data_IF_955080161754
#
_entry.id   IF_955080161754
#
_cell.length_a   1.000
_cell.length_b   1.000
_cell.length_c   1.000
_cell.angle_alpha   90.00
_cell.angle_beta   90.00
_cell.angle_gamma   90.00
#
_symmetry.space_group_name_H-M   'P 1'
#
loop_
_entity.id
_entity.type
_entity.pdbx_description
1 polymer ?
#
# COMPACT_ATOMS: atom_id res chain seq x y z
N UNK A 1 -25.28 15.10 -0.90
CA UNK A 1 -24.21 13.86 -0.82
C UNK A 1 -22.82 14.38 -0.37
N UNK A 2 -22.43 13.92 0.97
CA UNK A 2 -20.65 14.10 1.07
C UNK A 2 -20.29 13.65 -0.22
N UNK A 3 -19.01 14.46 -0.63
CA UNK A 3 -18.03 14.07 -1.25
C UNK A 3 -17.25 13.34 -0.65
N UNK A 4 -15.85 12.43 -1.54
CA UNK A 4 -14.95 11.45 -0.91
C UNK A 4 -13.78 11.79 0.23
N UNK A 5 -13.55 13.08 0.36
CA UNK A 5 -13.04 14.17 1.26
C UNK A 5 -14.20 14.30 2.33
N UNK A 6 -14.79 14.48 2.65
CA UNK A 6 -16.12 14.69 3.29
C UNK A 6 -16.05 13.75 4.25
N UNK A 7 -16.01 12.26 3.19
CA UNK A 7 -16.82 11.29 3.90
C UNK A 7 -15.26 10.79 4.92
N UNK A 8 -14.23 11.11 4.05
CA UNK A 8 -12.83 10.67 5.04
C UNK A 8 -12.45 11.32 6.00
N UNK A 9 -12.96 12.54 6.03
CA UNK A 9 -12.75 13.23 7.51
C UNK A 9 -13.83 13.35 8.49
N UNK A 10 -15.18 12.52 7.99
CA UNK A 10 -15.74 12.49 9.10
C UNK A 10 -15.48 10.75 9.91
N UNK A 11 -14.85 9.61 9.06
CA UNK A 11 -14.64 8.99 9.21
C UNK A 11 -13.12 8.69 10.13
N UNK A 12 -12.21 9.81 9.84
CA UNK A 12 -11.13 10.42 10.95
C UNK A 12 -12.00 10.71 12.48
N UNK A 13 -12.85 11.54 12.24
CA UNK A 13 -13.32 12.50 13.55
C UNK A 13 -14.07 11.41 14.37
N UNK A 14 -14.99 10.45 13.70
CA UNK A 14 -15.58 9.50 14.48
C UNK A 14 -14.54 8.47 15.09
N UNK A 15 -13.41 7.83 14.27
CA UNK A 15 -12.29 7.07 14.69
C UNK A 15 -11.85 7.76 15.70
N UNK A 16 -11.16 8.86 15.91
CA UNK A 16 -10.61 9.76 17.25
C UNK A 16 -11.92 9.94 18.40
N UNK A 17 -13.32 9.83 18.15
CA UNK A 17 -13.69 9.99 18.82
C UNK A 17 -13.67 8.60 19.78
N UNK A 18 -13.98 6.94 19.06
CA UNK A 18 -14.21 6.26 19.47
C UNK A 18 -12.56 5.91 19.90
N UNK A 19 -11.22 6.24 20.01
CA UNK A 19 -10.39 6.32 20.44
C UNK A 19 -10.22 6.58 21.95
N UNK A 20 -10.39 7.92 21.51
CA UNK A 20 -10.61 8.89 22.94
C UNK A 20 -11.41 8.04 24.14
N UNK A 21 -13.01 7.97 23.39
CA UNK A 21 -14.01 7.31 24.46
C UNK A 21 -13.36 6.03 25.19
N UNK A 22 -12.80 5.29 24.12
CA UNK A 22 -13.19 3.56 24.46
C UNK A 22 -11.34 2.99 25.19
N UNK A 23 -10.20 3.96 25.01
CA UNK A 23 -9.00 3.91 25.45
C UNK A 23 -7.95 5.39 26.18
N UNK A 24 -8.88 6.26 26.31
CA UNK A 24 -8.22 7.17 26.78
C UNK A 24 -7.08 7.57 25.60
N UNK A 25 -7.03 7.74 24.39
CA UNK A 25 -6.79 7.35 23.68
C UNK A 25 -6.32 8.68 22.25
N UNK A 26 -5.37 9.41 22.17
CA UNK A 26 -5.54 10.99 21.29
C UNK A 26 -5.13 10.29 19.87
N UNK A 27 -5.77 10.14 18.70
CA UNK A 27 -5.43 10.06 17.42
C UNK A 27 -5.73 11.12 16.67
N UNK A 28 -4.66 11.46 15.87
CA UNK A 28 -4.75 11.83 14.47
C UNK A 28 -3.88 11.77 13.11
N UNK A 29 -3.93 11.67 12.03
CA UNK A 29 -3.01 11.54 11.05
C UNK A 29 -2.02 12.73 10.68
N UNK A 30 -0.76 12.27 11.18
CA UNK A 30 0.51 12.59 11.05
C UNK A 30 1.35 12.38 9.45
N UNK A 31 2.25 13.11 8.92
CA UNK A 31 3.07 12.46 8.36
C UNK A 31 4.69 11.93 9.24
N UNK A 32 5.16 11.33 8.91
CA UNK A 32 5.83 10.38 9.58
C UNK A 32 6.94 9.82 8.96
N UNK A 33 8.15 9.85 9.43
CA UNK A 33 9.46 9.00 8.71
C UNK A 33 9.23 7.52 9.21
N UNK A 34 9.46 6.39 8.59
CA UNK A 34 8.52 4.93 9.10
C UNK A 34 9.51 4.19 8.18
N UNK A 35 10.08 3.35 8.48
CA UNK A 35 10.47 1.90 7.63
C UNK A 35 9.77 1.10 6.45
N UNK A 36 9.79 1.18 5.65
CA UNK A 36 8.54 0.50 5.01
C UNK A 36 9.42 -0.22 3.74
N UNK A 37 8.39 -1.39 3.11
CA UNK A 37 8.59 -2.14 2.54
C UNK A 37 8.06 -1.36 1.05
N UNK A 38 8.90 -1.06 -0.07
CA UNK A 38 8.81 0.36 -0.67
C UNK A 38 9.27 -0.73 -2.05
N UNK A 39 7.64 -0.27 -3.04
CA UNK A 39 7.51 -0.79 -4.13
C UNK A 39 8.82 0.54 -5.41
N UNK A 40 9.56 -0.37 -5.38
CA UNK A 40 10.41 0.98 -6.64
C UNK A 40 10.53 0.61 -8.09
N UNK A 41 10.79 1.10 -9.09
CA UNK A 41 10.89 0.84 -10.51
C UNK A 41 12.82 0.41 -10.26
N UNK A 42 12.97 -0.68 -10.75
CA UNK A 42 14.26 -1.16 -10.76
C UNK A 42 15.00 -0.64 -12.43
N UNK A 43 13.79 -1.02 -13.20
CA UNK A 43 15.05 -0.94 -15.09
C UNK A 43 13.48 -0.46 -15.19
N UNK A 44 13.70 1.09 -15.74
CA UNK A 44 12.75 1.75 -16.58
C UNK A 44 12.33 1.13 -17.79
N UNK A 45 12.98 0.49 -18.32
CA UNK A 45 12.75 0.10 -19.84
C UNK A 45 12.46 -1.00 -19.98
N UNK A 46 11.98 -2.30 -19.00
CA UNK A 46 11.94 -3.41 -18.72
C UNK A 46 9.92 -2.81 -18.12
N UNK A 47 9.99 -2.00 -17.04
CA UNK A 47 8.84 -1.68 -16.80
C UNK A 47 7.94 -1.14 -17.97
N UNK A 48 8.11 -0.49 -18.69
CA UNK A 48 7.40 0.47 -19.62
C UNK A 48 6.91 -1.00 -20.39
N UNK A 49 7.28 -2.31 -20.36
CA UNK A 49 6.40 -3.68 -21.26
C UNK A 49 5.23 -3.51 -20.40
N UNK A 50 4.94 -3.35 -19.45
CA UNK A 50 4.03 -3.49 -18.44
C UNK A 50 2.53 -2.81 -18.59
N UNK A 51 3.04 -1.52 -19.11
CA UNK A 51 1.97 -0.61 -19.24
C UNK A 51 0.94 -1.08 -20.08
N UNK A 52 -0.41 -0.41 -19.39
CA UNK A 52 -1.32 -1.07 -19.87
C UNK A 52 -1.87 -0.62 -21.09
N UNK A 53 -1.84 -0.88 -22.28
CA UNK A 53 -1.94 -0.11 -23.51
C UNK A 53 -3.67 -0.48 -24.14
N UNK A 54 -4.73 -1.34 -23.54
CA UNK A 54 -5.79 -1.61 -23.45
C UNK A 54 -6.79 -0.82 -22.63
N UNK A 55 -7.92 -0.22 -23.44
CA UNK A 55 -9.23 0.09 -23.02
C UNK A 55 -10.02 -0.82 -22.11
N UNK A 56 -9.35 -2.04 -21.72
CA UNK A 56 -10.08 -2.88 -21.93
C UNK A 56 -10.97 -3.13 -20.07
N UNK A 57 -11.58 -3.18 -19.37
CA UNK A 57 -12.29 -3.06 -18.24
C UNK A 57 -11.00 -3.53 -17.16
N UNK A 58 -10.99 -2.79 -16.39
CA UNK A 58 -9.30 -3.41 -15.29
C UNK A 58 -9.84 -4.45 -14.62
N UNK A 59 -9.09 -5.50 -14.29
CA UNK A 59 -9.32 -6.74 -13.31
C UNK A 59 -8.17 -6.96 -12.28
N UNK A 60 -8.50 -7.65 -11.14
CA UNK A 60 -7.46 -8.20 -10.66
C UNK A 60 -7.80 -9.70 -10.48
N UNK A 61 -6.87 -10.44 -10.09
CA UNK A 61 -7.34 -11.77 -10.20
C UNK A 61 -6.36 -12.22 -8.78
N UNK A 62 -6.62 -12.97 -7.46
CA UNK A 62 -5.76 -13.47 -6.34
C UNK A 62 -5.98 -14.85 -6.06
N UNK A 63 -4.48 -15.74 -6.07
CA UNK A 63 -4.72 -17.07 -5.53
C UNK A 63 -3.88 -17.32 -4.87
N UNK A 64 -3.76 -18.41 -4.20
CA UNK A 64 -2.43 -18.74 -3.58
C UNK A 64 -1.52 -18.87 -4.60
N UNK A 65 -0.59 -18.22 -4.09
CA UNK A 65 0.70 -18.15 -4.81
C UNK A 65 0.87 -17.44 -6.32
N UNK A 66 -0.18 -16.49 -6.56
CA UNK A 66 -0.61 -15.97 -7.98
C UNK A 66 -1.58 -14.53 -7.74
N UNK A 67 -1.06 -13.79 -8.27
CA UNK A 67 -1.53 -12.77 -8.77
C UNK A 67 -1.60 -11.58 -9.88
N UNK A 68 -2.69 -11.30 -9.99
CA UNK A 68 -3.12 -10.57 -11.70
C UNK A 68 -3.63 -9.33 -11.46
N UNK A 69 -2.87 -8.50 -12.23
CA UNK A 69 -3.47 -7.07 -12.27
C UNK A 69 -3.60 -7.15 -13.94
N UNK A 70 -4.94 -6.95 -14.34
CA UNK A 70 -5.03 -6.26 -16.11
C UNK A 70 -5.63 -4.40 -15.83
N UNK A 71 -5.12 -3.93 -16.83
CA UNK A 71 -5.51 -2.40 -16.89
C UNK A 71 -5.58 -1.87 -15.40
N UNK A 72 -4.48 -1.58 -14.46
CA UNK A 72 -4.86 -1.40 -12.85
C UNK A 72 -3.46 -0.66 -12.63
N UNK A 73 -3.63 0.35 -11.82
CA UNK A 73 -2.65 1.23 -10.88
C UNK A 73 -1.94 0.13 -10.24
N UNK A 74 -0.73 0.66 -10.09
CA UNK A 74 0.44 -0.26 -9.30
C UNK A 74 -0.10 -0.65 -7.85
N UNK A 75 -0.54 1.01 -7.38
CA UNK A 75 -1.53 0.60 -5.94
C UNK A 75 -2.56 -0.16 -5.50
N UNK A 76 -2.91 -1.05 -6.41
CA UNK A 76 -3.84 -2.22 -6.29
C UNK A 76 -2.45 -3.70 -6.03
N UNK A 77 -1.71 -3.90 -6.29
CA UNK A 77 -0.63 -4.63 -5.85
C UNK A 77 -0.20 -4.31 -4.59
N UNK A 78 -0.03 -2.93 -4.05
CA UNK A 78 1.15 -2.74 -3.13
C UNK A 78 -0.53 -2.41 -1.94
N UNK A 79 -1.58 -2.31 -1.96
CA UNK A 79 -2.94 -2.57 -1.20
C UNK A 79 -3.06 -4.24 -1.00
N UNK A 80 -2.80 -4.98 -2.14
CA UNK A 80 -2.81 -6.50 -1.78
C UNK A 80 -1.74 -6.92 -0.69
N UNK A 81 -0.86 -6.28 -1.42
CA UNK A 81 0.29 -7.11 -0.69
C UNK A 81 0.23 -6.44 0.99
N UNK A 82 -0.28 -5.18 1.33
CA UNK A 82 -0.48 -4.70 2.58
C UNK A 82 -1.37 -5.61 3.27
N UNK A 83 -2.42 -6.16 2.41
CA UNK A 83 -3.45 -6.53 3.72
C UNK A 83 -3.02 -8.22 3.57
N UNK A 84 -2.09 -8.59 2.59
CA UNK A 84 -1.67 -10.31 3.05
C UNK A 84 -0.40 -9.99 4.15
N UNK A 85 0.18 -8.85 4.73
CA UNK A 85 1.27 -9.15 5.10
C UNK A 85 1.19 -7.82 6.24
N UNK A 86 -0.58 -7.46 6.67
CA UNK A 86 -0.90 -6.86 8.03
C UNK A 86 0.07 -6.98 8.94
N UNK A 87 0.44 -8.19 9.32
CA UNK A 87 1.35 -8.67 10.67
C UNK A 87 2.98 -8.56 10.54
N UNK A 88 3.04 -7.71 9.34
CA UNK A 88 4.63 -7.90 8.89
C UNK A 88 4.56 -6.16 10.36
N UNK A 89 5.46 -5.73 10.98
CA UNK A 89 5.96 -4.77 11.61
C UNK A 89 6.11 -3.78 10.43
N UNK A 90 6.19 -3.86 9.28
CA UNK A 90 6.38 -2.25 8.40
C UNK A 90 5.27 -2.48 7.31
N UNK A 91 4.85 -1.27 7.08
CA UNK A 91 4.23 -0.79 5.74
C UNK A 91 4.24 -1.24 4.67
N UNK A 92 3.54 -1.60 4.00
CA UNK A 92 4.09 -1.67 2.31
C UNK A 92 3.56 -0.32 1.11
N UNK A 93 4.39 0.22 0.10
CA UNK A 93 3.82 1.46 -0.31
C UNK A 93 4.43 1.10 -1.31
N UNK A 94 3.82 1.96 -1.87
CA UNK A 94 4.47 2.80 -3.37
C UNK A 94 5.38 4.06 -3.40
N UNK A 95 6.75 3.73 -3.81
CA UNK A 95 7.64 4.32 -4.45
C UNK A 95 7.79 4.47 -6.07
N UNK A 96 7.59 4.06 -7.08
CA UNK A 96 7.30 4.03 -8.02
C UNK A 96 7.18 5.51 -8.79
N UNK A 97 6.78 6.00 -8.18
CA UNK A 97 5.96 7.41 -8.73
C UNK A 97 5.36 7.28 -9.96
N UNK A 98 4.59 6.30 -10.67
CA UNK A 98 4.40 5.57 -12.02
C UNK A 98 2.46 5.89 -11.65
N UNK A 99 1.75 7.06 -12.14
CA UNK A 99 0.36 7.06 -11.27
C UNK A 99 -0.28 6.10 -12.80
N UNK A 100 0.27 5.54 -13.83
CA UNK A 100 -0.35 4.80 -15.09
C UNK A 100 -0.88 3.30 -14.29
N UNK A 101 -1.40 2.82 -15.55
CA UNK A 101 -2.25 1.53 -15.02
C UNK A 101 -1.10 0.25 -15.71
N UNK A 102 -1.03 -0.39 -15.17
CA UNK A 102 -0.08 -1.51 -15.49
C UNK A 102 -1.09 -2.93 -16.07
N UNK A 103 -0.11 -4.43 -16.62
CA UNK A 103 -0.66 -5.36 -16.33
C UNK A 103 0.29 -6.07 -16.30
N UNK A 104 0.70 -7.02 -15.17
CA UNK A 104 1.38 -8.01 -14.79
C UNK A 104 0.32 -9.23 -14.27
N UNK A 105 1.75 -10.47 -14.22
CA UNK A 105 1.29 -11.78 -13.64
C UNK A 105 2.08 -12.12 -12.49
N UNK A 106 1.76 -12.09 -11.23
CA UNK A 106 2.61 -12.29 -10.25
C UNK A 106 2.85 -13.62 -9.80
N UNK A 107 3.58 -14.58 -10.16
CA UNK A 107 3.96 -15.33 -9.55
C UNK A 107 4.36 -16.02 -8.18
N UNK A 108 4.31 -15.68 -6.76
CA UNK A 108 4.78 -15.77 -5.57
C UNK A 108 3.87 -15.67 -4.68
N UNK A 109 4.42 -16.26 -3.37
CA UNK A 109 3.82 -16.53 -2.21
C UNK A 109 3.65 -14.84 -1.98
N UNK A 110 2.60 -14.30 -1.67
CA UNK A 110 2.28 -12.65 -1.66
C UNK A 110 2.90 -12.52 -0.10
N UNK A 111 2.50 -13.69 0.82
CA UNK A 111 3.08 -13.51 1.61
C UNK A 111 4.58 -13.33 2.53
N UNK A 112 5.41 -13.72 1.47
CA UNK A 112 7.05 -13.43 1.75
C UNK A 112 7.16 -12.37 0.61
N UNK A 113 7.18 -11.74 1.16
CA UNK A 113 8.17 -10.15 0.79
C UNK A 113 9.29 -10.20 -0.27
N UNK A 114 10.27 -11.42 0.16
CA UNK A 114 11.83 -11.75 -0.56
C UNK A 114 11.09 -12.52 -2.13
N UNK A 115 10.26 -13.35 -1.62
CA UNK A 115 10.13 -14.23 -3.06
C UNK A 115 9.10 -13.29 -4.18
N UNK A 116 8.26 -12.26 -3.41
CA UNK A 116 7.82 -11.38 -4.46
C UNK A 116 8.63 -10.31 -5.17
N UNK A 117 9.89 -9.47 -4.28
CA UNK A 117 10.64 -9.01 -4.50
C UNK A 117 11.67 -9.85 -5.96
N UNK A 118 12.00 -11.35 -5.68
CA UNK A 118 12.59 -12.04 -6.97
C UNK A 118 11.64 -11.71 -7.82
N UNK A 119 10.16 -12.27 -7.64
CA UNK A 119 9.48 -12.14 -9.05
C UNK A 119 8.76 -10.80 -9.66
N UNK A 120 9.19 -10.18 -8.55
CA UNK A 120 8.85 -8.60 -9.83
C UNK A 120 9.99 -8.20 -10.59
N UNK A 121 11.45 -8.77 -10.12
CA UNK A 121 12.56 -8.44 -11.29
C UNK A 121 12.05 -8.63 -12.67
N UNK A 122 11.61 -9.89 -13.00
CA UNK A 122 10.95 -9.71 -14.17
C UNK A 122 10.49 -8.50 -15.31
N UNK A 123 9.79 -7.84 -14.43
CA UNK A 123 9.11 -6.73 -15.23
C UNK A 123 9.85 -5.40 -14.60
N UNK A 124 11.08 -5.67 -14.25
CA UNK A 124 11.74 -4.25 -13.87
C UNK A 124 11.39 -3.59 -12.83
N UNK A 125 10.59 -4.03 -11.72
CA UNK A 125 10.13 -4.03 -10.77
C UNK A 125 11.13 -4.50 -9.38
N UNK A 126 10.90 -3.89 -8.23
CA UNK A 126 11.44 -4.29 -7.14
C UNK A 126 10.78 -3.87 -5.66
N UNK A 127 10.86 -4.43 -4.80
CA UNK A 127 10.63 -3.96 -3.22
C UNK A 127 12.03 -4.32 -2.13
N UNK A 128 11.63 -2.81 -1.82
CA UNK A 128 13.10 -2.66 -1.03
C UNK A 128 12.91 -2.22 0.36
N UNK A 129 13.37 -2.45 1.40
CA UNK A 129 13.04 -1.72 2.86
C UNK A 129 13.78 -0.01 2.63
N UNK A 130 13.60 1.02 3.25
CA UNK A 130 13.60 2.09 2.82
C UNK A 130 12.81 3.20 4.22
N UNK A 131 13.48 4.43 4.40
CA UNK A 131 12.61 5.30 5.56
C UNK A 131 11.93 6.35 4.57
N UNK A 132 10.57 6.44 4.72
CA UNK A 132 10.03 7.17 3.73
C UNK A 132 9.01 8.09 4.73
N UNK A 133 8.82 9.08 4.36
CA UNK A 133 7.51 9.87 4.75
C UNK A 133 6.44 9.15 4.39
N UNK A 134 5.56 9.02 5.66
CA UNK A 134 4.32 8.31 5.38
C UNK A 134 3.08 9.08 6.17
N UNK A 135 2.12 8.93 5.43
CA UNK A 135 0.29 9.39 6.31
C UNK A 135 0.59 8.39 7.13
N UNK A 136 1.01 8.56 8.67
CA UNK A 136 0.55 7.16 9.67
C UNK A 136 -1.04 7.85 10.23
N UNK A 137 -1.78 7.05 10.98
CA UNK A 137 -2.77 7.07 11.88
C UNK A 137 -1.87 7.08 13.06
N UNK A 138 -1.28 8.15 14.05
CA UNK A 138 -0.64 8.01 15.43
C UNK A 138 -1.80 8.11 16.40
N UNK A 139 -1.68 7.27 17.15
CA UNK A 139 -2.55 6.89 18.60
C UNK A 139 -1.32 7.03 19.93
N UNK A 140 -2.03 8.23 20.63
CA UNK A 140 -1.16 8.52 21.66
C UNK A 140 -1.52 8.20 22.85
N UNK A 141 -1.50 7.37 23.71
CA UNK A 141 -2.05 7.36 25.47
C UNK A 141 -2.02 8.61 25.60
N UNK A 142 -3.10 9.20 26.44
CA UNK A 142 -2.92 10.34 27.58
C UNK A 142 -2.00 9.84 28.68
N UNK A 143 -1.27 10.65 28.64
CA UNK A 143 -0.36 10.28 30.04
C UNK A 143 -1.70 10.30 31.39
N UNK A 144 -1.72 9.27 32.53
CA UNK A 144 -2.38 9.66 33.60
C UNK A 144 -1.37 10.79 34.39
N UNK A 145 -1.88 11.60 34.06
CA UNK A 145 -1.22 12.42 34.87
C UNK A 145 -1.97 12.98 36.36
N UNK A 146 -1.64 12.16 37.23
CA UNK A 146 -2.53 11.62 38.73
C UNK A 146 -1.32 12.90 38.98
#
# INVERSE_FOLDING_TARGET
MLDEQQKTDLLKLDLAKLLELKFNARSYVATSRVEAWCLYIRDAAVFKKCYSKSGATGKIKADKGYFSLVNRPLQSLVSYLADNNYKDKLPVTDATGYAGKVSMDLYADTKNLCAVDAALQRYGLGIKRDTIALPMLVIERRGDHD
#
